data_IF_746506755565
#
_entry.id   IF_746506755565
#
_cell.length_a   1.000
_cell.length_b   1.000
_cell.length_c   1.000
_cell.angle_alpha   90.00
_cell.angle_beta   90.00
_cell.angle_gamma   90.00
#
_symmetry.space_group_name_H-M   'P 1'
#
loop_
_entity.id
_entity.type
_entity.pdbx_description
1 polymer ?
#
# COMPACT_ATOMS: atom_id res chain seq x y z
N UNK A 1 6.10 9.89 26.98
CA UNK A 1 6.69 10.39 26.02
C UNK A 1 6.15 9.35 24.83
N UNK A 2 5.85 10.66 23.92
CA UNK A 2 4.72 10.32 22.89
C UNK A 2 5.83 9.91 21.49
N UNK A 3 6.62 8.78 21.22
CA UNK A 3 7.09 8.38 20.53
C UNK A 3 7.03 8.87 18.72
N UNK A 4 7.49 10.43 18.48
CA UNK A 4 7.44 10.99 17.68
C UNK A 4 8.64 9.92 16.34
N UNK A 5 7.17 9.32 16.12
CA UNK A 5 7.38 7.94 14.81
C UNK A 5 8.40 8.19 14.28
N UNK A 6 9.32 7.77 14.40
CA UNK A 6 10.50 7.90 13.00
C UNK A 6 10.34 8.32 11.52
N UNK A 7 10.75 9.41 11.18
CA UNK A 7 10.05 9.67 9.79
C UNK A 7 10.52 8.91 8.89
N UNK A 8 9.62 7.81 8.55
CA UNK A 8 9.80 6.58 7.80
C UNK A 8 10.31 6.57 6.49
N UNK A 9 11.49 6.53 6.06
CA UNK A 9 11.86 7.05 4.80
C UNK A 9 10.90 6.91 3.31
N UNK A 10 9.41 6.92 3.39
CA UNK A 10 8.85 6.64 2.56
C UNK A 10 8.56 5.08 1.96
N UNK A 11 9.08 4.24 3.28
CA UNK A 11 9.83 2.81 2.57
C UNK A 11 8.80 2.04 2.83
N UNK A 12 7.62 2.60 3.66
CA UNK A 12 6.57 1.37 3.73
C UNK A 12 5.38 1.36 2.40
N UNK A 13 5.69 2.00 1.27
CA UNK A 13 4.61 2.14 0.14
C UNK A 13 5.32 1.00 -1.03
N UNK A 14 6.83 1.23 -0.79
CA UNK A 14 7.43 0.43 -1.79
C UNK A 14 7.86 -0.71 -0.91
N UNK A 15 7.98 -1.39 0.19
CA UNK A 15 7.51 -2.53 0.23
C UNK A 15 6.31 -3.07 -0.22
N UNK A 16 5.42 -2.45 0.25
CA UNK A 16 3.72 -2.98 -0.34
C UNK A 16 3.81 -3.14 -1.83
N UNK A 17 4.14 -2.19 -2.40
CA UNK A 17 4.37 -2.42 -4.21
C UNK A 17 5.50 -3.69 -4.51
N UNK A 18 6.68 -3.78 -4.22
CA UNK A 18 7.46 -5.41 -3.90
C UNK A 18 6.75 -6.62 -3.90
N UNK A 19 5.80 -6.32 -2.55
CA UNK A 19 4.80 -7.74 -1.73
C UNK A 19 4.03 -8.25 -2.97
N UNK A 20 3.39 -7.03 -3.45
CA UNK A 20 2.05 -7.33 -3.98
C UNK A 20 2.65 -7.50 -5.77
N UNK A 21 3.78 -6.88 -6.58
CA UNK A 21 4.28 -7.63 -7.33
C UNK A 21 4.82 -8.81 -7.63
N UNK A 22 5.27 -9.44 -6.09
CA UNK A 22 5.59 -10.86 -6.42
C UNK A 22 4.60 -11.39 -5.87
N UNK A 23 3.05 -11.21 -5.89
CA UNK A 23 2.33 -11.94 -5.88
C UNK A 23 1.60 -11.87 -7.48
N UNK A 24 2.09 -11.56 -8.34
CA UNK A 24 1.26 -10.97 -9.44
C UNK A 24 -0.02 -10.06 -8.83
N UNK A 25 0.05 -9.35 -8.69
CA UNK A 25 -0.70 -8.17 -8.34
C UNK A 25 -0.28 -6.86 -8.88
N UNK A 26 -1.37 -5.94 -8.19
CA UNK A 26 -1.14 -4.32 -8.24
C UNK A 26 -1.65 -3.26 -7.60
N UNK A 27 -0.74 -2.79 -7.21
CA UNK A 27 -1.12 -1.59 -5.89
C UNK A 27 -0.89 -0.05 -6.63
N UNK A 28 -2.06 0.40 -6.16
CA UNK A 28 -2.27 1.95 -6.87
C UNK A 28 -2.79 2.85 -5.55
N UNK A 29 -2.85 4.00 -5.48
CA UNK A 29 -3.45 5.35 -3.93
C UNK A 29 -3.58 6.40 -4.74
N UNK A 30 -4.80 6.49 -4.44
CA UNK A 30 -6.04 7.76 -4.74
C UNK A 30 -6.61 8.69 -3.64
N UNK A 31 -6.89 9.29 -4.03
CA UNK A 31 -7.50 10.49 -2.90
C UNK A 31 -8.44 10.10 -2.64
N UNK A 32 -9.20 9.90 -1.46
CA UNK A 32 -10.67 9.47 -1.11
C UNK A 32 -11.70 11.05 -0.83
N UNK A 33 -12.90 10.75 -1.84
CA UNK A 33 -14.33 11.63 -1.82
C UNK A 33 -14.25 12.52 -0.88
N UNK A 34 -14.13 12.03 0.84
CA UNK A 34 -14.36 12.78 1.69
C UNK A 34 -12.40 13.21 2.12
N UNK A 35 -11.34 13.31 1.51
CA UNK A 35 -10.56 13.62 2.51
C UNK A 35 -9.74 12.28 2.68
N UNK A 36 -8.14 12.45 2.92
CA UNK A 36 -7.07 10.82 2.69
C UNK A 36 -6.95 10.63 1.95
N UNK A 37 -6.64 9.21 1.90
CA UNK A 37 -5.64 8.31 1.04
C UNK A 37 -6.92 7.03 0.91
N UNK A 38 -6.90 6.62 -0.07
CA UNK A 38 -7.28 5.39 -0.34
C UNK A 38 -6.45 4.26 -1.35
N UNK A 39 -5.61 3.53 -0.73
CA UNK A 39 -4.93 2.51 -1.40
C UNK A 39 -5.43 1.14 -2.38
N UNK A 40 -5.80 0.48 -3.30
CA UNK A 40 -6.29 -0.17 -3.98
C UNK A 40 -5.18 -1.50 -3.80
N UNK A 41 -5.01 -2.75 -3.64
CA UNK A 41 -4.40 -3.46 -4.07
C UNK A 41 -5.39 -4.81 -5.08
N UNK A 42 -4.73 -5.14 -5.65
CA UNK A 42 -5.46 -6.22 -6.78
C UNK A 42 -4.66 -7.13 -6.69
N UNK A 43 -4.88 -8.72 -6.49
CA UNK A 43 -4.26 -10.06 -7.02
C UNK A 43 -5.08 -10.70 -7.68
N UNK A 44 -4.39 -11.58 -7.93
CA UNK A 44 -4.94 -12.67 -9.16
C UNK A 44 -5.61 -13.92 -7.78
N UNK A 45 -7.12 -14.00 -8.57
CA UNK A 45 -8.01 -14.82 -7.88
C UNK A 45 -7.65 -16.25 -7.61
N UNK A 46 -7.33 -16.74 -6.66
CA UNK A 46 -6.98 -18.45 -7.25
C UNK A 46 -8.51 -19.14 -7.54
N UNK A 47 -8.77 -19.37 -8.84
CA UNK A 47 -9.53 -20.19 -8.95
C UNK A 47 -9.55 -21.60 -8.47
N UNK A 48 -11.24 -22.07 -7.98
CA UNK A 48 -10.68 -23.45 -7.31
C UNK A 48 -10.68 -24.80 -8.50
#
# INVERSE_FOLDING_TARGET
GRERGRDGAGLGLAIVAGIVAAHGGTVRAENAQGGGAVFVVELPAIRP
#
